data_IF_722171167052
#
_entry.id   IF_722171167052
#
_cell.length_a   1.000
_cell.length_b   1.000
_cell.length_c   1.000
_cell.angle_alpha   90.00
_cell.angle_beta   90.00
_cell.angle_gamma   90.00
#
_symmetry.space_group_name_H-M   'P 1'
#
loop_
_entity.id
_entity.type
_entity.pdbx_description
1 polymer ?
#
# COMPACT_ATOMS: atom_id res chain seq x y z
N UNK A 1 13.53 -26.88 -8.43
CA UNK A 1 13.12 -25.81 -9.20
C UNK A 1 13.21 -24.25 -8.60
N UNK A 2 13.65 -23.31 -9.05
CA UNK A 2 13.30 -21.99 -8.20
C UNK A 2 12.23 -21.43 -8.37
N UNK A 3 11.06 -20.60 -7.42
CA UNK A 3 10.09 -20.34 -8.09
C UNK A 3 10.21 -19.07 -8.21
N UNK A 4 9.54 -18.44 -8.86
CA UNK A 4 9.36 -17.19 -9.50
C UNK A 4 9.74 -16.01 -8.90
N UNK A 5 10.89 -14.96 -8.59
CA UNK A 5 11.01 -14.23 -7.79
C UNK A 5 10.30 -13.23 -8.71
N UNK A 6 9.66 -11.96 -8.33
CA UNK A 6 8.89 -11.15 -8.21
C UNK A 6 9.24 -9.90 -7.96
N UNK A 7 9.70 -8.92 -9.23
CA UNK A 7 10.41 -7.54 -8.45
C UNK A 7 9.27 -6.58 -8.60
N UNK A 8 9.23 -5.76 -7.46
CA UNK A 8 8.40 -4.43 -7.68
C UNK A 8 9.62 -3.55 -7.41
N UNK A 9 9.32 -2.52 -8.29
CA UNK A 9 10.32 -1.34 -8.36
C UNK A 9 10.10 0.22 -8.22
N UNK A 10 10.15 1.04 -7.14
CA UNK A 10 9.22 2.14 -6.71
C UNK A 10 10.22 3.30 -6.48
N UNK A 11 10.30 4.19 -7.18
CA UNK A 11 10.99 5.62 -6.20
C UNK A 11 12.57 5.16 -5.64
N UNK A 12 13.72 4.42 -6.91
CA UNK A 12 14.80 3.67 -6.16
C UNK A 12 14.90 3.15 -5.51
N UNK A 13 13.37 2.34 -4.46
CA UNK A 13 13.07 0.99 -3.96
C UNK A 13 13.09 -0.13 -4.47
N UNK A 14 13.63 -1.51 -4.23
CA UNK A 14 13.55 -2.59 -4.79
C UNK A 14 12.90 -3.50 -3.90
N UNK A 15 11.90 -4.41 -4.29
CA UNK A 15 11.38 -5.20 -3.12
C UNK A 15 11.24 -6.77 -3.93
N UNK A 16 11.60 -7.92 -3.63
CA UNK A 16 11.64 -9.17 -3.88
C UNK A 16 10.22 -9.25 -3.34
N UNK A 17 9.68 -10.20 -4.07
CA UNK A 17 8.13 -10.57 -3.29
C UNK A 17 7.96 -12.30 -4.17
N UNK A 18 7.86 -13.20 -3.30
CA UNK A 18 7.83 -14.65 -3.78
C UNK A 18 6.78 -15.51 -3.99
N UNK A 19 5.73 -14.18 -4.38
CA UNK A 19 4.11 -14.75 -5.08
C UNK A 19 4.03 -13.23 -5.95
N UNK A 20 3.31 -13.79 -7.44
CA UNK A 20 2.54 -12.58 -8.13
C UNK A 20 1.77 -11.57 -6.91
N UNK A 21 0.79 -12.46 -6.56
CA UNK A 21 -0.17 -11.71 -5.81
C UNK A 21 0.14 -10.77 -4.85
N UNK A 22 1.65 -10.93 -3.84
CA UNK A 22 2.34 -10.25 -3.13
C UNK A 22 3.03 -9.00 -4.09
N UNK A 23 3.38 -9.59 -5.11
CA UNK A 23 4.13 -8.43 -5.80
C UNK A 23 3.08 -7.52 -6.46
N UNK A 24 1.95 -7.58 -7.11
CA UNK A 24 0.78 -6.99 -7.31
C UNK A 24 0.55 -6.14 -5.83
N UNK A 25 -0.16 -6.72 -4.84
CA UNK A 25 -0.67 -6.18 -3.63
C UNK A 25 0.36 -5.19 -3.26
N UNK A 26 1.61 -5.03 -3.58
CA UNK A 26 2.43 -4.14 -2.59
C UNK A 26 2.70 -3.09 -3.77
N UNK A 27 2.85 -3.21 -5.33
CA UNK A 27 2.76 -2.27 -6.35
C UNK A 27 1.32 -1.15 -5.94
N UNK A 28 -0.04 -1.90 -5.94
CA UNK A 28 -1.17 -0.75 -5.69
C UNK A 28 -0.83 -0.14 -4.56
N UNK A 29 -0.41 -1.04 -3.39
CA UNK A 29 0.03 0.11 -2.18
C UNK A 29 0.60 1.01 -2.74
N UNK A 30 1.97 1.03 -2.79
CA UNK A 30 2.50 2.30 -3.96
C UNK A 30 2.45 3.16 -4.57
N UNK A 31 1.41 2.70 -5.49
CA UNK A 31 0.53 3.66 -6.34
C UNK A 31 -0.67 4.16 -5.70
N UNK A 32 -0.80 3.84 -4.75
CA UNK A 32 -2.30 4.31 -4.31
C UNK A 32 -1.91 5.37 -3.05
N UNK A 33 -0.74 4.92 -2.44
CA UNK A 33 0.22 6.29 -1.01
C UNK A 33 0.65 7.06 -1.83
N UNK A 34 1.35 7.46 -3.23
CA UNK A 34 1.92 7.99 -3.74
C UNK A 34 0.63 9.05 -4.56
N UNK A 35 -0.53 8.60 -4.62
CA UNK A 35 -1.76 9.26 -5.22
C UNK A 35 -2.17 10.02 -3.92
N UNK A 36 -2.34 9.43 -2.75
CA UNK A 36 -2.84 10.15 -1.64
C UNK A 36 -1.62 11.63 -1.01
N UNK A 37 -0.23 11.05 -0.92
CA UNK A 37 0.64 11.63 -0.57
C UNK A 37 0.45 12.73 -1.69
N UNK A 38 0.10 13.09 -2.78
CA UNK A 38 0.40 13.84 -3.64
C UNK A 38 -1.25 14.91 -3.57
N UNK A 39 -1.86 14.39 -3.17
CA UNK A 39 -3.15 14.81 -2.94
C UNK A 39 -3.24 15.78 -1.63
N UNK A 40 -2.01 15.39 -0.76
CA UNK A 40 -2.38 15.81 0.95
C UNK A 40 -2.65 15.00 1.33
N UNK A 41 -3.65 14.14 1.55
CA UNK A 41 -4.49 13.18 1.96
C UNK A 41 -3.92 12.53 2.53
N UNK A 42 -4.22 12.54 4.33
CA UNK A 42 -3.68 11.44 5.16
C UNK A 42 -4.12 10.34 5.12
N UNK A 43 -3.36 8.96 4.96
CA UNK A 43 -4.14 7.70 5.00
C UNK A 43 -4.07 7.01 6.18
N UNK A 44 -3.68 7.29 7.23
CA UNK A 44 -3.69 6.94 8.69
C UNK A 44 -3.54 7.69 9.67
N UNK A 45 -4.34 8.58 9.88
CA UNK A 45 -4.23 9.53 10.90
C UNK A 45 -3.65 9.08 12.28
N UNK A 46 -3.82 9.81 12.82
CA UNK A 46 -3.03 9.19 14.53
C UNK A 46 -3.69 9.98 15.55
N UNK A 47 -4.42 9.05 16.29
CA UNK A 47 -4.97 9.32 17.54
C UNK A 47 -4.05 9.79 18.65
N UNK A 48 -3.89 11.09 19.27
CA UNK A 48 -3.70 11.43 20.20
C UNK A 48 -4.47 10.94 21.84
N UNK A 49 -3.99 10.06 22.96
CA UNK A 49 -5.06 9.73 23.44
C UNK A 49 -3.97 9.98 25.09
N UNK A 50 -4.85 10.52 25.96
CA UNK A 50 -3.90 11.06 26.88
C UNK A 50 -4.71 9.99 28.44
N UNK A 51 -3.52 9.28 28.64
CA UNK A 51 -4.18 8.70 29.71
C UNK A 51 -2.88 8.14 31.11
N UNK A 52 -3.18 8.77 32.21
CA UNK A 52 -2.80 8.49 32.80
C UNK A 52 -1.33 9.09 33.15
N UNK A 53 -1.40 10.67 32.99
CA UNK A 53 -0.03 11.48 32.81
C UNK A 53 0.58 11.07 31.56
N UNK A 54 0.42 10.07 30.50
CA UNK A 54 1.12 9.78 29.47
C UNK A 54 0.49 9.74 28.42
N UNK A 55 1.63 10.35 26.89
CA UNK A 55 0.59 10.90 25.66
C UNK A 55 1.16 9.48 24.85
N UNK A 56 0.32 9.03 24.85
CA UNK A 56 0.06 7.08 23.56
C UNK A 56 -0.54 8.16 22.13
N UNK A 57 0.34 7.64 21.13
CA UNK A 57 0.13 7.87 19.50
C UNK A 57 -0.01 6.75 18.79
N UNK A 58 -1.30 6.58 18.80
CA UNK A 58 -2.05 5.00 18.54
C UNK A 58 -2.03 5.93 16.60
N UNK A 59 -1.05 4.71 15.95
CA UNK A 59 -1.50 5.27 14.48
C UNK A 59 -3.02 3.87 14.32
N UNK A 60 -3.86 4.91 13.36
CA UNK A 60 -4.96 4.40 13.27
C UNK A 60 -4.42 3.65 11.81
N UNK A 61 -5.89 2.10 11.78
CA UNK A 61 -6.04 1.71 10.29
C UNK A 61 -6.26 2.70 9.00
N UNK A 62 -5.58 2.75 8.08
CA UNK A 62 -5.60 3.33 6.82
C UNK A 62 -7.53 3.75 6.58
N UNK A 63 -7.73 4.90 5.93
CA UNK A 63 -8.80 5.24 6.00
C UNK A 63 -9.78 4.53 4.89
N UNK A 64 -11.18 4.50 5.00
CA UNK A 64 -11.66 3.29 3.86
C UNK A 64 -11.30 3.77 2.43
N UNK A 65 -11.09 5.03 1.94
CA UNK A 65 -10.89 5.79 0.67
C UNK A 65 -9.69 5.01 0.44
N UNK A 66 -8.62 5.12 0.94
CA UNK A 66 -7.51 4.54 0.71
C UNK A 66 -7.25 2.98 0.48
N UNK A 67 -8.60 2.26 1.18
CA UNK A 67 -8.29 0.63 1.09
C UNK A 67 -9.33 0.50 -0.38
N UNK A 68 -10.23 1.28 -0.91
CA UNK A 68 -10.70 1.28 -2.01
C UNK A 68 -10.14 1.69 -2.87
N UNK A 69 -9.23 2.61 -3.13
CA UNK A 69 -8.18 2.99 -4.01
C UNK A 69 -7.49 1.88 -4.34
N UNK A 70 -7.01 1.19 -3.41
CA UNK A 70 -5.91 0.36 -3.64
C UNK A 70 -6.48 -0.50 -3.88
N UNK A 71 -7.71 -1.51 -3.91
CA UNK A 71 -8.26 -2.55 -4.19
C UNK A 71 -8.71 -2.42 -5.65
N UNK A 72 -9.17 -1.19 -5.87
CA UNK A 72 -9.35 -0.72 -7.64
C UNK A 72 -7.67 -0.70 -8.39
N UNK A 73 -6.83 -0.30 -7.96
CA UNK A 73 -5.03 -0.11 -8.32
C UNK A 73 -4.65 -1.63 -8.74
N UNK A 74 -5.18 -2.44 -7.67
CA UNK A 74 -5.08 -3.91 -7.51
C UNK A 74 -5.17 -4.62 -9.00
N UNK A 75 -7.20 -4.79 -9.02
CA UNK A 75 -7.89 -4.79 -10.19
C UNK A 75 -7.55 -4.58 -11.31
N UNK A 76 -7.19 -3.06 -11.43
CA UNK A 76 -6.78 -3.10 -12.92
C UNK A 76 -5.32 -3.05 -13.17
N UNK A 77 -4.22 -3.40 -12.08
CA UNK A 77 -3.20 -4.10 -12.31
C UNK A 77 -3.24 -5.43 -12.78
N UNK A 78 -3.96 -6.44 -12.41
CA UNK A 78 -4.73 -7.68 -12.93
C UNK A 78 -4.82 -7.49 -14.14
N UNK A 79 -6.18 -6.53 -14.73
CA UNK A 79 -6.24 -6.74 -16.19
C UNK A 79 -5.26 -5.90 -16.67
N UNK A 80 -4.78 -5.51 -16.30
CA UNK A 80 -3.21 -5.40 -17.88
C UNK A 80 -2.50 -6.29 -17.84
N UNK A 81 -2.47 -7.12 -16.82
CA UNK A 81 -1.14 -7.89 -16.92
C UNK A 81 -2.13 -9.27 -17.83
N UNK A 82 -3.38 -8.73 -17.78
CA UNK A 82 -3.79 -10.65 -18.03
C UNK A 82 -3.57 -9.98 -19.80
N UNK A 83 -4.01 -8.75 -19.89
CA UNK A 83 -4.28 -8.57 -21.69
C UNK A 83 -2.80 -8.78 -22.29
N UNK A 84 -2.46 -9.83 -22.55
CA UNK A 84 -0.94 -10.14 -23.60
C UNK A 84 -1.23 -9.71 -25.01
#
# INVERSE_FOLDING_TARGET
>A
MTAPVYVVSHHGKKFRCFSRETAIKRLSHFMAQRMFHRAGIETRPVTKIDRDDTIIHYVNRPIERYWLAQARCERRLRKLLTKK
#
